data_IF_177215281751
#
_entry.id   IF_177215281751
#
_cell.length_a   1.000
_cell.length_b   1.000
_cell.length_c   1.000
_cell.angle_alpha   90.00
_cell.angle_beta   90.00
_cell.angle_gamma   90.00
#
_symmetry.space_group_name_H-M   'P 1'
#
loop_
_entity.id
_entity.type
_entity.pdbx_description
1 polymer ?
#
# COMPACT_ATOMS: atom_id res chain seq x y z
N UNK A 1 14.11 5.70 -15.04
CA UNK A 1 13.52 6.90 -14.29
C UNK A 1 14.07 6.88 -13.27
N UNK A 2 13.92 8.11 -12.79
CA UNK A 2 14.50 8.64 -11.04
C UNK A 2 13.20 8.98 -10.18
N UNK A 3 13.24 8.20 -9.44
CA UNK A 3 11.37 8.58 -8.44
C UNK A 3 12.02 9.74 -7.93
N UNK A 4 10.56 10.69 -7.64
CA UNK A 4 10.62 11.67 -6.97
C UNK A 4 10.91 11.33 -5.66
N UNK A 5 11.15 12.53 -4.82
CA UNK A 5 10.74 12.10 -3.40
C UNK A 5 9.60 11.82 -2.96
N UNK A 6 8.39 12.22 -3.08
CA UNK A 6 7.17 12.04 -2.85
C UNK A 6 6.92 10.74 -3.08
N UNK A 7 7.16 9.96 -4.55
CA UNK A 7 6.97 9.13 -5.42
C UNK A 7 8.31 7.74 -4.32
N UNK A 8 8.96 8.05 -3.82
CA UNK A 8 9.79 7.30 -2.86
C UNK A 8 9.33 6.84 -1.41
N UNK A 9 8.43 7.88 -1.28
CA UNK A 9 7.82 7.86 -0.11
C UNK A 9 6.49 7.18 0.07
N UNK A 10 6.12 7.32 -1.20
CA UNK A 10 4.77 6.11 -1.06
C UNK A 10 4.87 5.04 -1.73
N UNK A 11 5.96 4.65 -2.12
CA UNK A 11 6.49 3.06 -2.42
C UNK A 11 6.85 2.95 -0.68
N UNK A 12 7.57 3.50 0.03
CA UNK A 12 7.64 3.19 1.29
C UNK A 12 6.34 3.11 2.05
N UNK A 13 5.14 3.78 2.02
CA UNK A 13 4.11 3.26 2.57
C UNK A 13 3.44 2.46 1.93
N UNK A 14 3.80 1.83 0.97
CA UNK A 14 3.11 0.25 0.32
C UNK A 14 3.86 -0.39 1.10
N UNK A 15 4.87 -0.80 1.51
CA UNK A 15 5.63 -1.34 2.22
C UNK A 15 5.56 -1.88 3.57
N UNK A 16 4.97 -0.59 4.15
CA UNK A 16 4.85 -0.73 5.52
C UNK A 16 3.08 -1.26 5.64
N UNK A 17 2.32 -0.43 4.95
CA UNK A 17 0.74 -1.30 4.95
C UNK A 17 0.76 -2.50 4.39
N UNK A 18 1.88 -3.23 3.65
CA UNK A 18 1.64 -4.34 3.35
C UNK A 18 2.20 -5.11 4.97
N UNK A 19 3.52 -5.17 5.71
CA UNK A 19 3.64 -5.74 6.77
C UNK A 19 2.58 -5.38 8.18
N UNK A 20 1.80 -4.17 8.05
CA UNK A 20 0.56 -3.74 8.69
C UNK A 20 -0.64 -4.90 8.29
N UNK A 21 -0.92 -4.91 7.24
CA UNK A 21 -1.84 -5.87 6.72
C UNK A 21 -1.15 -7.12 7.01
N UNK A 22 -0.32 -8.08 6.68
CA UNK A 22 0.40 -9.58 7.32
C UNK A 22 0.11 -9.30 8.77
N UNK A 23 0.39 -8.70 9.50
CA UNK A 23 0.39 -9.00 11.18
C UNK A 23 -1.25 -8.97 11.19
N UNK A 24 -2.02 -8.32 10.87
CA UNK A 24 -3.67 -7.49 10.80
C UNK A 24 -4.38 -9.16 10.28
N UNK A 25 -3.58 -10.31 9.52
CA UNK A 25 -3.48 -11.60 9.39
C UNK A 25 -3.47 -12.48 10.42
N UNK A 26 -2.00 -12.24 10.44
CA UNK A 26 -1.72 -13.33 11.65
C UNK A 26 -1.80 -13.18 13.63
N UNK A 27 -3.01 -12.15 13.57
CA UNK A 27 -3.76 -11.57 14.65
C UNK A 27 -4.63 -11.87 14.48
N UNK A 28 -5.59 -12.66 13.79
CA UNK A 28 -6.54 -12.84 13.52
C UNK A 28 -7.97 -11.80 12.56
N UNK A 29 -7.73 -10.94 12.74
CA UNK A 29 -8.03 -9.06 12.02
C UNK A 29 -8.79 -9.30 11.11
N UNK A 30 -7.64 -9.97 10.21
CA UNK A 30 -8.12 -10.13 8.76
C UNK A 30 -8.28 -11.74 8.21
N UNK A 31 -9.44 -11.80 7.91
CA UNK A 31 -9.77 -13.69 7.20
C UNK A 31 -8.80 -13.74 5.98
N UNK A 32 -8.84 -14.49 5.87
CA UNK A 32 -7.27 -15.04 4.53
C UNK A 32 -8.31 -15.42 3.51
N UNK A 33 -9.73 -16.37 3.64
CA UNK A 33 -10.65 -16.40 2.67
C UNK A 33 -12.02 -15.52 3.20
N UNK A 34 -11.75 -14.25 3.36
CA UNK A 34 -12.58 -13.23 3.72
C UNK A 34 -13.05 -12.60 2.31
N UNK A 35 -14.52 -11.66 2.35
CA UNK A 35 -15.15 -11.69 0.94
C UNK A 35 -14.07 -10.36 0.58
N UNK A 36 -13.07 -9.72 1.57
CA UNK A 36 -12.07 -8.73 0.84
C UNK A 36 -10.57 -9.44 1.47
N UNK A 37 -9.83 -9.75 0.15
CA UNK A 37 -8.64 -10.16 0.12
C UNK A 37 -7.80 -9.50 0.75
N UNK A 38 -6.75 -9.81 1.73
CA UNK A 38 -5.92 -9.30 1.71
C UNK A 38 -4.94 -8.25 1.45
N UNK A 39 -4.79 -8.73 0.25
CA UNK A 39 -4.33 -7.64 -1.29
C UNK A 39 -4.96 -6.56 -1.33
N UNK A 40 -6.31 -6.80 -1.24
CA UNK A 40 -7.21 -5.56 -1.71
C UNK A 40 -6.83 -4.56 -0.70
N UNK A 41 -6.84 -5.07 0.57
CA UNK A 41 -6.54 -4.38 1.82
C UNK A 41 -5.59 -3.36 1.82
N UNK A 42 -4.56 -4.01 0.99
CA UNK A 42 -2.96 -3.22 0.89
C UNK A 42 -3.68 -2.39 -0.40
N UNK A 43 -4.31 -2.50 -1.66
CA UNK A 43 -4.87 -1.77 -2.69
C UNK A 43 -5.87 -0.73 -2.13
N UNK A 44 -6.76 -0.74 -1.32
CA UNK A 44 -7.49 0.30 -1.11
C UNK A 44 -6.84 1.30 0.23
N UNK A 45 -5.65 0.88 1.11
CA UNK A 45 -4.81 1.56 1.98
C UNK A 45 -4.33 2.25 1.00
N UNK A 46 -3.41 1.86 -0.34
CA UNK A 46 -2.60 2.77 -1.02
C UNK A 46 -3.77 4.02 -1.52
N UNK A 47 -4.81 3.53 -1.94
CA UNK A 47 -5.80 4.69 -2.66
C UNK A 47 -5.87 5.62 -1.98
N UNK A 48 -6.60 5.31 -0.58
CA UNK A 48 -6.52 6.27 0.85
C UNK A 48 -5.28 6.40 1.49
N UNK A 49 -4.63 6.78 1.28
CA UNK A 49 -3.19 7.33 1.56
C UNK A 49 -2.68 8.43 0.69
N UNK A 50 -3.03 7.96 -0.87
CA UNK A 50 -3.19 8.79 -2.16
C UNK A 50 -3.98 10.17 -1.75
N UNK A 51 -5.42 9.63 -1.80
CA UNK A 51 -6.69 10.32 -1.38
C UNK A 51 -6.11 11.57 -0.19
N UNK A 52 -5.99 11.12 0.80
CA UNK A 52 -5.27 12.10 1.93
C UNK A 52 -4.08 12.98 1.93
N UNK A 53 -3.32 12.25 1.53
CA UNK A 53 -2.10 13.47 0.89
C UNK A 53 -2.73 14.26 -0.37
N UNK A 54 -3.50 13.78 -1.47
CA UNK A 54 -3.66 15.14 -2.07
C UNK A 54 -5.35 15.88 -1.36
N UNK A 55 -5.83 15.65 -0.88
CA UNK A 55 -6.58 16.27 0.31
C UNK A 55 -5.90 17.49 1.05
N UNK A 56 -4.49 17.03 2.18
CA UNK A 56 -3.90 17.89 2.39
C UNK A 56 -3.00 18.76 1.60
N UNK A 57 -2.11 18.20 0.55
CA UNK A 57 -1.65 19.45 -0.76
C UNK A 57 -1.99 20.04 -1.31
N UNK A 58 -4.07 19.82 -1.60
CA UNK A 58 -4.55 20.55 -2.52
C UNK A 58 -4.30 20.24 -3.41
N UNK A 59 -4.32 18.88 -3.83
CA UNK A 59 -3.87 18.70 -5.50
C UNK A 59 -4.72 17.08 -6.05
N UNK A 60 -5.35 17.24 -6.49
CA UNK A 60 -6.29 16.08 -7.29
C UNK A 60 -5.47 15.17 -7.25
N UNK A 61 -6.27 13.91 -6.72
CA UNK A 61 -5.22 12.69 -6.47
C UNK A 61 -5.18 12.14 -8.74
N UNK A 62 -4.39 11.65 -8.33
CA UNK A 62 -3.70 11.51 -9.45
C UNK A 62 -2.39 12.04 -10.27
N UNK A 63 -2.11 13.77 -9.27
CA UNK A 63 -1.13 14.50 -10.26
C UNK A 63 0.22 14.10 -8.77
N UNK A 64 -0.02 13.52 -7.97
CA UNK A 64 1.34 13.93 -6.83
C UNK A 64 2.14 12.70 -6.89
N UNK A 65 1.93 11.42 -7.42
CA UNK A 65 2.29 10.45 -7.73
C UNK A 65 2.12 9.35 -8.74
N UNK A 66 3.23 9.68 -9.97
CA UNK A 66 3.37 9.00 -11.34
C UNK A 66 2.86 7.86 -11.20
N UNK A 67 1.51 6.88 -12.21
CA UNK A 67 1.31 5.45 -12.50
C UNK A 67 2.52 4.81 -12.39
N UNK A 68 3.22 4.68 -12.59
CA UNK A 68 4.94 3.73 -12.09
C UNK A 68 4.67 3.73 -10.41
N UNK A 69 4.88 4.40 -10.19
CA UNK A 69 5.35 4.71 -8.69
C UNK A 69 4.62 4.11 -7.83
N UNK A 70 2.65 4.13 -8.40
CA UNK A 70 1.87 3.74 -7.68
C UNK A 70 1.89 1.88 -7.99
N UNK A 71 2.00 1.92 -9.10
CA UNK A 71 2.27 0.16 -9.09
C UNK A 71 3.38 -0.31 -8.73
N UNK A 72 4.72 0.64 -8.70
CA UNK A 72 5.71 -0.08 -7.49
C UNK A 72 5.37 -0.55 -6.39
N UNK A 73 4.46 1.07 -5.68
CA UNK A 73 4.14 0.78 -4.62
C UNK A 73 3.27 -0.27 -3.73
N UNK A 74 2.41 -0.88 -5.00
CA UNK A 74 1.58 -2.19 -4.52
C UNK A 74 2.05 -3.11 -4.68
N UNK A 75 2.80 -3.35 -5.74
CA UNK A 75 3.89 -4.70 -6.01
C UNK A 75 4.51 -4.97 -4.59
N UNK A 76 5.39 -3.82 -4.21
CA UNK A 76 5.96 -4.01 -3.21
C UNK A 76 5.13 -4.11 -1.47
N UNK A 77 4.28 -3.41 -1.21
CA UNK A 77 3.35 -4.22 -0.67
C UNK A 77 2.69 -5.25 -0.67
N UNK A 78 2.20 -5.90 -1.74
CA UNK A 78 1.89 -7.26 -1.97
C UNK A 78 2.97 -8.25 -1.73
N UNK A 79 4.27 -7.99 -2.22
CA UNK A 79 5.36 -8.77 -1.83
C UNK A 79 5.73 -8.54 -0.26
N UNK A 80 5.46 -7.95 0.06
CA UNK A 80 5.98 -7.43 1.68
C UNK A 80 4.74 -8.20 2.53
N UNK A 81 3.45 -8.28 2.38
CA UNK A 81 2.45 -8.94 3.13
C UNK A 81 2.49 -10.46 2.39
N UNK A 82 2.75 -11.10 1.63
CA UNK A 82 3.28 -12.37 1.48
C UNK A 82 4.53 -13.17 1.72
N UNK A 83 5.36 -12.35 2.09
CA UNK A 83 6.64 -12.06 3.09
C UNK A 83 6.45 -12.58 4.48
N UNK A 84 5.87 -11.55 4.93
CA UNK A 84 4.82 -11.41 5.84
C UNK A 84 4.20 -12.40 6.36
N UNK A 85 2.69 -13.30 5.80
CA UNK A 85 2.08 -14.44 5.79
C UNK A 85 3.21 -15.41 5.87
N UNK A 86 4.47 -15.59 5.10
CA UNK A 86 5.19 -17.13 5.29
C UNK A 86 6.02 -16.94 6.79
N UNK A 87 6.38 -15.67 7.20
CA UNK A 87 7.73 -16.07 7.84
C UNK A 87 6.85 -15.60 9.38
N UNK A 88 5.88 -14.51 9.64
CA UNK A 88 5.37 -13.85 10.73
C UNK A 88 4.18 -14.71 10.93
#
# INVERSE_FOLDING_TARGET
MRLSRNELLFVALGAVLGAAVAYAVKAGVVARDGALPPFAIVLLGLGLVELLAGYAAGRSPGTLVGMPARFLAFVIGVCVLLLGERYV
#
